data_IF_608496222986
#
_entry.id   IF_608496222986
#
_cell.length_a   1.000
_cell.length_b   1.000
_cell.length_c   1.000
_cell.angle_alpha   90.00
_cell.angle_beta   90.00
_cell.angle_gamma   90.00
#
_symmetry.space_group_name_H-M   'P 1'
#
loop_
_entity.id
_entity.type
_entity.pdbx_description
1 polymer ?
2 polymer ?
3 water ?
#
# COMPACT_ATOMS: atom_id res chain seq x y z
N UNK A 2 10.76 18.64 -23.51
CA UNK A 2 11.25 19.98 -23.20
C UNK A 2 12.00 19.92 -21.86
N UNK A 3 11.95 21.00 -21.07
CA UNK A 3 12.47 20.98 -19.71
C UNK A 3 11.43 21.55 -18.74
N UNK A 4 11.64 21.32 -17.44
CA UNK A 4 10.64 21.62 -16.43
C UNK A 4 11.21 22.33 -15.20
N UNK A 5 10.67 23.51 -14.81
CA UNK A 5 11.20 24.22 -13.64
C UNK A 5 11.18 23.30 -12.44
N UNK A 6 12.25 23.40 -11.62
CA UNK A 6 12.31 22.74 -10.34
C UNK A 6 11.24 23.28 -9.39
N UNK A 7 10.83 22.49 -8.37
CA UNK A 7 9.72 22.87 -7.51
C UNK A 7 9.92 24.21 -6.81
N UNK A 8 8.94 25.10 -6.98
CA UNK A 8 8.91 26.37 -6.28
C UNK A 8 8.72 26.10 -4.78
N UNK A 9 9.09 27.03 -3.87
CA UNK A 9 8.88 26.80 -2.44
C UNK A 9 7.37 26.72 -2.16
N UNK A 10 6.98 25.80 -1.28
CA UNK A 10 5.59 25.55 -0.92
C UNK A 10 4.76 24.80 -1.96
N UNK A 11 5.42 24.36 -3.03
CA UNK A 11 4.73 23.62 -4.07
C UNK A 11 4.60 22.14 -3.69
N UNK A 12 5.57 21.59 -2.97
CA UNK A 12 5.61 20.16 -2.74
C UNK A 12 4.61 19.77 -1.65
N UNK A 13 4.04 18.58 -1.82
CA UNK A 13 3.12 18.05 -0.83
C UNK A 13 3.88 17.72 0.45
N UNK A 14 3.27 18.10 1.58
CA UNK A 14 3.78 17.84 2.91
C UNK A 14 2.98 16.71 3.55
N UNK A 15 3.67 15.70 4.12
CA UNK A 15 2.98 14.56 4.72
C UNK A 15 2.24 14.97 6.00
N UNK A 16 2.83 15.90 6.76
CA UNK A 16 2.15 16.50 7.89
C UNK A 16 0.74 17.00 7.54
N UNK A 17 0.53 17.47 6.30
CA UNK A 17 -0.78 17.94 5.87
C UNK A 17 -1.67 16.85 5.27
N UNK A 18 -1.14 15.63 5.17
CA UNK A 18 -1.97 14.52 4.71
C UNK A 18 -2.41 13.70 5.92
N UNK A 19 -3.72 13.60 6.15
CA UNK A 19 -4.23 12.93 7.34
C UNK A 19 -4.90 11.58 7.05
N UNK A 20 -4.68 11.04 5.84
CA UNK A 20 -5.18 9.72 5.50
C UNK A 20 -4.19 8.59 5.83
N UNK A 21 -4.37 7.43 5.21
CA UNK A 21 -3.46 6.32 5.43
C UNK A 21 -2.24 6.45 4.51
N UNK A 22 -1.05 6.60 5.09
CA UNK A 22 0.16 6.59 4.28
C UNK A 22 0.38 5.17 3.76
N UNK A 23 -0.25 4.19 4.45
CA UNK A 23 -0.16 2.80 4.04
C UNK A 23 -0.57 2.61 2.57
N UNK A 24 -1.51 3.46 2.08
CA UNK A 24 -2.08 3.27 0.77
C UNK A 24 -1.18 3.82 -0.35
N UNK A 25 -0.32 4.77 -0.01
CA UNK A 25 0.81 5.17 -0.86
C UNK A 25 1.88 4.07 -0.78
N UNK A 26 2.22 3.65 0.44
CA UNK A 26 3.28 2.69 0.62
C UNK A 26 3.11 1.37 -0.15
N UNK A 27 1.92 0.76 -0.13
CA UNK A 27 1.72 -0.51 -0.83
C UNK A 27 2.11 -0.45 -2.31
N UNK A 28 2.04 0.75 -2.89
CA UNK A 28 2.30 0.89 -4.31
C UNK A 28 3.77 0.64 -4.67
N UNK A 29 4.64 0.92 -3.71
CA UNK A 29 6.08 0.78 -3.88
C UNK A 29 6.65 -0.33 -3.01
N UNK A 30 5.75 -1.17 -2.48
CA UNK A 30 6.11 -2.37 -1.74
C UNK A 30 6.53 -3.44 -2.76
N UNK A 31 6.79 -4.66 -2.33
CA UNK A 31 7.29 -5.69 -3.22
C UNK A 31 6.46 -5.99 -4.47
N UNK A 32 5.13 -6.10 -4.30
CA UNK A 32 4.27 -6.46 -5.41
C UNK A 32 4.27 -5.42 -6.53
N UNK A 33 4.40 -5.90 -7.77
CA UNK A 33 4.40 -5.03 -8.95
C UNK A 33 4.22 -5.88 -10.19
N UNK A 34 3.95 -5.21 -11.32
CA UNK A 34 3.90 -5.87 -12.61
C UNK A 34 5.28 -5.76 -13.29
N UNK A 35 5.78 -6.93 -13.68
CA UNK A 35 6.96 -7.05 -14.53
C UNK A 35 6.73 -8.29 -15.39
N UNK A 36 6.48 -8.08 -16.68
CA UNK A 36 6.39 -9.17 -17.63
C UNK A 36 7.31 -8.83 -18.81
N UNK A 37 7.88 -9.87 -19.41
CA UNK A 37 8.81 -9.67 -20.51
C UNK A 37 8.28 -10.40 -21.75
N UNK A 38 8.35 -9.72 -22.89
CA UNK A 38 8.01 -10.28 -24.19
C UNK A 38 6.60 -10.85 -24.32
N UNK A 39 5.61 -9.96 -24.18
CA UNK A 39 4.20 -10.33 -24.21
C UNK A 39 3.47 -9.40 -25.16
N UNK A 40 2.30 -9.84 -25.65
CA UNK A 40 1.49 -9.04 -26.55
C UNK A 40 0.05 -8.93 -26.04
N UNK A 41 -0.54 -7.74 -26.19
CA UNK A 41 -1.92 -7.52 -25.77
C UNK A 41 -2.80 -8.62 -26.34
N UNK A 42 -3.78 -9.07 -25.54
CA UNK A 42 -4.74 -10.07 -25.97
C UNK A 42 -6.17 -9.53 -25.98
N UNK A 43 -6.35 -8.30 -25.52
CA UNK A 43 -7.68 -7.70 -25.56
C UNK A 43 -7.58 -6.22 -25.24
N UNK A 44 -8.75 -5.57 -25.22
CA UNK A 44 -8.87 -4.17 -24.96
C UNK A 44 -10.27 -3.88 -24.42
N UNK A 45 -10.38 -2.99 -23.43
CA UNK A 45 -11.68 -2.56 -22.96
C UNK A 45 -12.05 -1.23 -23.62
N UNK A 46 -11.31 -0.17 -23.30
CA UNK A 46 -11.56 1.11 -23.93
C UNK A 46 -10.42 1.44 -24.89
N UNK A 47 -10.68 2.39 -25.79
CA UNK A 47 -9.75 2.76 -26.83
C UNK A 47 -8.38 3.21 -26.31
N UNK A 48 -8.27 3.63 -25.04
CA UNK A 48 -7.01 4.10 -24.47
C UNK A 48 -6.26 3.08 -23.62
N UNK A 49 -6.65 1.80 -23.71
CA UNK A 49 -6.05 0.76 -22.89
C UNK A 49 -5.73 -0.50 -23.69
N UNK A 50 -4.97 -1.40 -23.04
CA UNK A 50 -4.61 -2.69 -23.58
C UNK A 50 -4.67 -3.67 -22.42
N UNK A 51 -5.07 -4.91 -22.73
CA UNK A 51 -5.17 -5.95 -21.72
C UNK A 51 -4.20 -7.07 -22.05
N UNK A 52 -3.39 -7.43 -21.04
CA UNK A 52 -2.36 -8.44 -21.19
C UNK A 52 -2.78 -9.59 -20.30
N UNK A 53 -2.36 -10.79 -20.68
CA UNK A 53 -2.52 -11.96 -19.86
C UNK A 53 -1.11 -12.35 -19.41
N UNK A 54 -0.86 -12.28 -18.09
CA UNK A 54 0.46 -12.59 -17.55
C UNK A 54 0.34 -13.63 -16.43
N UNK A 55 1.29 -14.55 -16.41
CA UNK A 55 1.25 -15.73 -15.56
C UNK A 55 1.53 -15.35 -14.11
N UNK A 56 0.84 -16.03 -13.20
CA UNK A 56 1.21 -16.01 -11.80
C UNK A 56 2.01 -17.28 -11.52
N UNK A 57 3.26 -17.14 -11.13
CA UNK A 57 4.11 -18.33 -10.93
C UNK A 57 3.69 -19.05 -9.67
N UNK A 58 3.32 -18.31 -8.62
CA UNK A 58 2.85 -18.91 -7.34
C UNK A 58 1.54 -19.73 -7.41
N UNK A 59 0.53 -19.29 -8.16
CA UNK A 59 -0.81 -19.97 -8.11
C UNK A 59 -1.04 -20.79 -9.37
N UNK A 60 -0.22 -20.56 -10.38
CA UNK A 60 -0.27 -21.32 -11.62
C UNK A 60 -1.22 -20.77 -12.69
N UNK A 61 -2.17 -19.93 -12.28
CA UNK A 61 -3.14 -19.35 -13.20
C UNK A 61 -2.54 -18.18 -13.98
N UNK A 62 -3.37 -17.50 -14.77
CA UNK A 62 -2.99 -16.28 -15.45
C UNK A 62 -3.79 -15.11 -14.89
N UNK A 63 -3.16 -13.94 -14.76
CA UNK A 63 -3.88 -12.73 -14.40
C UNK A 63 -3.96 -11.78 -15.59
N UNK A 64 -5.00 -10.96 -15.60
CA UNK A 64 -5.10 -9.90 -16.59
C UNK A 64 -4.60 -8.59 -16.00
N UNK A 65 -3.81 -7.88 -16.78
CA UNK A 65 -3.40 -6.53 -16.44
C UNK A 65 -4.01 -5.56 -17.45
N UNK A 66 -4.77 -4.59 -16.93
CA UNK A 66 -5.27 -3.53 -17.78
C UNK A 66 -4.32 -2.35 -17.67
N UNK A 67 -3.63 -2.06 -18.78
CA UNK A 67 -2.69 -0.96 -18.85
C UNK A 67 -3.42 0.21 -19.49
N UNK A 68 -3.34 1.38 -18.84
CA UNK A 68 -4.04 2.56 -19.32
C UNK A 68 -3.09 3.68 -19.74
N UNK A 69 -3.30 4.22 -20.94
CA UNK A 69 -2.52 5.32 -21.47
C UNK A 69 -3.31 6.61 -21.53
N UNK A 70 -2.61 7.75 -21.66
CA UNK A 70 -3.28 9.04 -21.70
C UNK A 70 -4.06 9.29 -22.98
N UNK A 71 -3.88 8.41 -24.00
CA UNK A 71 -4.56 8.55 -25.27
C UNK A 71 -4.59 7.28 -26.11
N UNK A 72 -5.32 7.35 -27.22
CA UNK A 72 -5.49 6.26 -28.17
C UNK A 72 -4.21 5.95 -28.95
N UNK A 73 -3.47 7.01 -29.28
CA UNK A 73 -2.24 6.85 -30.03
C UNK A 73 -1.25 5.89 -29.36
N UNK A 74 -1.13 5.98 -28.02
CA UNK A 74 -0.21 5.12 -27.28
C UNK A 74 -0.71 3.68 -27.27
N UNK A 75 -2.00 3.50 -27.02
CA UNK A 75 -2.61 2.19 -27.11
C UNK A 75 -2.44 1.61 -28.51
N UNK A 76 -2.75 2.43 -29.53
CA UNK A 76 -2.62 2.02 -30.92
C UNK A 76 -1.19 1.60 -31.25
N UNK A 77 -0.22 2.38 -30.76
CA UNK A 77 1.18 2.07 -31.00
C UNK A 77 1.60 0.67 -30.56
N UNK A 78 1.18 0.28 -29.35
CA UNK A 78 1.70 -0.93 -28.71
C UNK A 78 0.77 -2.14 -28.87
N UNK A 79 -0.39 -1.90 -29.47
CA UNK A 79 -1.45 -2.89 -29.55
C UNK A 79 -0.98 -4.29 -29.94
N UNK A 80 -0.49 -4.44 -31.17
CA UNK A 80 -0.18 -5.78 -31.64
C UNK A 80 1.31 -6.04 -31.55
N UNK A 81 1.96 -5.45 -30.54
CA UNK A 81 3.40 -5.54 -30.36
C UNK A 81 3.79 -6.36 -29.13
N UNK A 82 4.84 -7.18 -29.33
CA UNK A 82 5.55 -7.81 -28.23
C UNK A 82 6.27 -6.70 -27.45
N UNK A 83 6.00 -6.68 -26.15
CA UNK A 83 6.45 -5.61 -25.27
C UNK A 83 7.03 -6.15 -23.97
N UNK A 84 7.59 -5.23 -23.18
CA UNK A 84 7.80 -5.44 -21.76
C UNK A 84 6.84 -4.53 -21.01
N UNK A 85 6.27 -5.06 -19.93
CA UNK A 85 5.36 -4.31 -19.10
C UNK A 85 5.97 -4.37 -17.71
N UNK A 86 6.12 -3.18 -17.14
CA UNK A 86 6.59 -3.02 -15.77
C UNK A 86 5.89 -1.83 -15.13
N UNK A 87 5.19 -2.06 -14.02
CA UNK A 87 4.58 -0.94 -13.34
C UNK A 87 4.00 -1.27 -11.99
N UNK A 88 3.68 -0.18 -11.28
CA UNK A 88 2.98 -0.22 -10.01
C UNK A 88 1.48 -0.39 -10.26
N UNK A 89 0.98 -1.59 -10.01
CA UNK A 89 -0.43 -1.87 -10.28
C UNK A 89 -1.32 -1.64 -9.06
N UNK A 90 -2.64 -1.64 -9.31
CA UNK A 90 -3.62 -1.46 -8.26
C UNK A 90 -4.90 -2.22 -8.59
N UNK A 91 -5.79 -2.27 -7.58
CA UNK A 91 -7.04 -2.99 -7.63
C UNK A 91 -8.26 -2.16 -7.23
N UNK A 92 -8.11 -1.18 -6.33
CA UNK A 92 -9.27 -0.58 -5.70
C UNK A 92 -10.27 -0.06 -6.72
N UNK A 93 -9.84 0.82 -7.64
CA UNK A 93 -10.74 1.28 -8.69
C UNK A 93 -10.23 0.79 -10.04
N UNK A 94 -9.86 -0.48 -10.08
CA UNK A 94 -9.51 -1.18 -11.30
C UNK A 94 -10.81 -1.69 -11.93
N UNK A 95 -11.15 -1.18 -13.12
CA UNK A 95 -12.38 -1.58 -13.79
C UNK A 95 -12.08 -2.37 -15.07
N UNK A 96 -12.72 -3.52 -15.23
CA UNK A 96 -12.70 -4.24 -16.50
C UNK A 96 -14.06 -4.17 -17.18
N UNK A 97 -15.02 -3.51 -16.53
CA UNK A 97 -16.38 -3.43 -17.00
C UNK A 97 -16.89 -2.13 -16.39
N UNK A 98 -18.21 -1.92 -16.39
CA UNK A 98 -18.79 -0.72 -15.81
C UNK A 98 -19.38 -1.02 -14.45
N UNK A 109 -10.69 -9.59 -6.27
CA UNK A 109 -10.53 -9.47 -7.72
C UNK A 109 -9.07 -9.61 -8.15
N UNK A 110 -8.36 -10.56 -7.52
CA UNK A 110 -6.91 -10.67 -7.59
C UNK A 110 -6.41 -10.88 -9.01
N UNK A 111 -7.29 -11.41 -9.86
CA UNK A 111 -6.96 -11.81 -11.21
C UNK A 111 -7.08 -10.69 -12.23
N UNK A 112 -7.49 -9.50 -11.78
CA UNK A 112 -7.70 -8.37 -12.65
C UNK A 112 -7.14 -7.11 -12.02
N UNK A 113 -5.89 -6.76 -12.38
CA UNK A 113 -5.26 -5.57 -11.85
C UNK A 113 -5.15 -4.52 -12.96
N UNK A 114 -4.94 -3.29 -12.54
CA UNK A 114 -4.84 -2.14 -13.43
C UNK A 114 -3.48 -1.49 -13.26
N UNK A 115 -3.03 -0.75 -14.29
CA UNK A 115 -1.87 0.12 -14.18
C UNK A 115 -1.84 1.15 -15.31
N UNK A 116 -0.86 2.07 -15.23
CA UNK A 116 -0.64 3.09 -16.24
C UNK A 116 0.78 3.05 -16.82
N UNK A 117 0.88 3.25 -18.14
CA UNK A 117 2.17 3.37 -18.81
C UNK A 117 2.90 2.04 -18.71
N UNK A 118 4.21 2.14 -18.42
CA UNK A 118 5.08 1.01 -18.15
C UNK A 118 5.38 0.04 -19.29
N UNK A 119 5.27 0.50 -20.54
CA UNK A 119 5.35 -0.40 -21.67
C UNK A 119 6.45 0.02 -22.64
N UNK A 120 7.30 -0.96 -22.97
CA UNK A 120 8.37 -0.77 -23.93
C UNK A 120 8.38 -1.92 -24.91
N UNK A 121 8.66 -1.61 -26.18
CA UNK A 121 8.85 -2.63 -27.18
C UNK A 121 9.94 -3.61 -26.73
N UNK A 122 9.70 -4.91 -26.92
CA UNK A 122 10.66 -5.90 -26.49
C UNK A 122 11.86 -5.91 -27.45
N UNK A 123 11.61 -6.27 -28.70
CA UNK A 123 12.69 -6.44 -29.66
C UNK A 123 13.44 -5.14 -29.94
N UNK A 124 14.77 -5.24 -29.97
CA UNK A 124 15.63 -4.09 -30.18
C UNK A 124 15.85 -3.20 -28.95
N UNK A 125 15.30 -3.58 -27.79
CA UNK A 125 15.46 -2.75 -26.60
C UNK A 125 16.29 -3.47 -25.53
N UNK A 126 16.81 -4.65 -25.87
CA UNK A 126 17.57 -5.49 -24.96
C UNK A 126 19.07 -5.26 -25.07
N UNK A 127 19.71 -4.92 -23.95
CA UNK A 127 21.16 -4.93 -23.84
C UNK A 127 21.65 -6.32 -23.41
N UNK A 128 22.79 -6.74 -23.97
CA UNK A 128 23.39 -8.02 -23.63
C UNK A 128 24.01 -7.90 -22.23
N UNK A 129 24.46 -6.68 -21.92
CA UNK A 129 25.05 -6.32 -20.63
C UNK A 129 24.23 -5.20 -20.00
N UNK A 130 23.93 -5.32 -18.70
CA UNK A 130 23.05 -4.36 -18.03
C UNK A 130 23.74 -3.02 -17.80
N UNK A 131 22.96 -1.95 -17.64
CA UNK A 131 23.52 -0.65 -17.32
C UNK A 131 23.18 -0.30 -15.87
N UNK A 132 24.13 0.38 -15.22
CA UNK A 132 23.93 0.92 -13.90
C UNK A 132 23.47 2.35 -14.07
N UNK A 133 22.51 2.74 -13.23
CA UNK A 133 22.05 4.10 -13.14
C UNK A 133 22.13 4.39 -11.66
N UNK A 134 22.86 5.44 -11.29
CA UNK A 134 23.04 5.71 -9.89
C UNK A 134 21.96 6.70 -9.46
N UNK A 135 21.32 6.36 -8.33
CA UNK A 135 20.43 7.27 -7.63
C UNK A 135 21.20 8.01 -6.55
N UNK A 136 21.05 9.34 -6.53
CA UNK A 136 21.65 10.17 -5.51
C UNK A 136 20.56 10.71 -4.60
N UNK A 137 20.47 10.15 -3.39
CA UNK A 137 19.47 10.57 -2.43
C UNK A 137 20.03 11.71 -1.59
N UNK A 138 19.36 12.86 -1.66
CA UNK A 138 19.65 14.02 -0.83
C UNK A 138 18.62 14.06 0.30
N UNK A 139 19.11 14.14 1.54
CA UNK A 139 18.24 14.41 2.67
C UNK A 139 18.58 15.80 3.17
N UNK A 140 17.57 16.66 3.30
CA UNK A 140 17.77 18.06 3.63
C UNK A 140 19.04 18.64 3.02
N UNK A 141 19.16 18.50 1.70
CA UNK A 141 20.30 19.02 0.96
C UNK A 141 21.58 18.19 0.97
N UNK A 142 21.66 17.07 1.70
CA UNK A 142 22.91 16.33 1.79
C UNK A 142 22.88 14.95 1.13
N UNK A 143 23.76 14.75 0.14
CA UNK A 143 23.84 13.47 -0.55
C UNK A 143 24.54 12.43 0.33
N UNK A 144 23.80 11.92 1.32
CA UNK A 144 24.35 10.94 2.24
C UNK A 144 24.31 9.56 1.58
N UNK A 145 23.18 9.23 0.96
CA UNK A 145 23.01 7.95 0.30
C UNK A 145 23.08 8.09 -1.22
N UNK A 146 23.78 7.13 -1.83
CA UNK A 146 23.65 6.84 -3.25
C UNK A 146 23.53 5.33 -3.47
N UNK A 147 22.80 4.93 -4.50
CA UNK A 147 22.72 3.52 -4.84
C UNK A 147 22.41 3.38 -6.32
N UNK A 148 22.70 2.20 -6.85
CA UNK A 148 22.53 1.94 -8.26
C UNK A 148 21.27 1.14 -8.48
N UNK A 149 20.60 1.41 -9.61
CA UNK A 149 19.61 0.49 -10.14
C UNK A 149 20.12 0.11 -11.51
N UNK A 150 19.97 -1.18 -11.83
CA UNK A 150 20.48 -1.79 -13.04
C UNK A 150 19.32 -2.22 -13.94
N UNK A 151 19.40 -1.87 -15.23
CA UNK A 151 18.38 -2.28 -16.18
C UNK A 151 18.99 -2.97 -17.41
N UNK A 152 18.21 -3.85 -18.04
CA UNK A 152 18.58 -4.48 -19.31
C UNK A 152 17.92 -3.82 -20.53
N UNK A 153 17.26 -2.67 -20.29
CA UNK A 153 16.56 -1.88 -21.29
C UNK A 153 17.29 -0.60 -21.73
N UNK A 154 17.33 -0.35 -23.05
CA UNK A 154 18.00 0.82 -23.59
C UNK A 154 17.20 2.08 -23.28
N UNK A 155 15.91 2.01 -23.65
CA UNK A 155 14.91 3.01 -23.31
C UNK A 155 14.02 2.40 -22.23
N UNK A 156 13.85 3.11 -21.11
CA UNK A 156 13.13 2.56 -19.98
C UNK A 156 12.16 3.62 -19.49
N UNK A 157 10.97 3.20 -19.08
CA UNK A 157 9.98 4.14 -18.56
C UNK A 157 10.50 4.74 -17.26
N UNK A 158 10.22 6.03 -17.08
CA UNK A 158 10.47 6.72 -15.84
C UNK A 158 9.69 6.05 -14.71
N UNK A 159 8.51 5.54 -15.03
CA UNK A 159 7.76 4.78 -14.05
C UNK A 159 8.58 3.66 -13.41
N UNK A 160 9.25 2.89 -14.28
CA UNK A 160 9.97 1.72 -13.82
C UNK A 160 11.10 2.16 -12.88
N UNK A 161 11.80 3.22 -13.27
CA UNK A 161 12.90 3.74 -12.48
C UNK A 161 12.41 4.31 -11.16
N UNK A 162 11.27 5.01 -11.25
CA UNK A 162 10.67 5.59 -10.07
C UNK A 162 10.33 4.48 -9.09
N UNK A 163 9.84 3.34 -9.61
CA UNK A 163 9.40 2.26 -8.74
C UNK A 163 10.60 1.68 -8.02
N UNK A 164 11.59 1.27 -8.82
CA UNK A 164 12.78 0.66 -8.25
C UNK A 164 13.37 1.59 -7.19
N UNK A 165 13.44 2.89 -7.51
CA UNK A 165 13.96 3.87 -6.57
C UNK A 165 13.17 3.92 -5.26
N UNK A 166 11.85 4.06 -5.32
CA UNK A 166 11.04 4.20 -4.11
C UNK A 166 10.99 2.90 -3.30
N UNK A 167 10.81 1.75 -3.97
CA UNK A 167 10.90 0.47 -3.31
C UNK A 167 12.14 0.42 -2.43
N UNK A 168 13.30 0.72 -3.03
CA UNK A 168 14.56 0.73 -2.31
C UNK A 168 14.45 1.61 -1.06
N UNK A 169 13.91 2.81 -1.25
CA UNK A 169 13.81 3.77 -0.16
C UNK A 169 12.79 3.33 0.91
N UNK A 170 11.71 2.69 0.46
CA UNK A 170 10.70 2.22 1.39
C UNK A 170 11.27 1.21 2.38
N UNK A 171 12.07 0.27 1.85
CA UNK A 171 12.71 -0.79 2.61
C UNK A 171 13.93 -0.34 3.41
N UNK A 172 14.70 0.63 2.89
CA UNK A 172 15.98 1.01 3.47
C UNK A 172 15.90 2.27 4.30
N UNK A 173 14.99 3.17 3.93
CA UNK A 173 14.88 4.44 4.63
C UNK A 173 13.50 4.75 5.21
N UNK A 174 12.62 3.75 5.30
CA UNK A 174 11.31 3.90 5.92
C UNK A 174 10.43 4.94 5.25
N UNK A 175 10.58 5.12 3.93
CA UNK A 175 9.97 6.25 3.24
C UNK A 175 8.49 6.47 3.58
N UNK A 176 7.67 5.43 3.43
CA UNK A 176 6.25 5.64 3.64
C UNK A 176 5.76 4.93 4.89
N UNK A 177 6.61 4.86 5.92
CA UNK A 177 6.22 4.37 7.23
C UNK A 177 5.38 5.44 7.93
N UNK A 178 4.08 5.20 8.08
CA UNK A 178 3.18 6.25 8.58
C UNK A 178 3.69 6.90 9.88
N UNK A 179 4.31 6.09 10.73
CA UNK A 179 4.78 6.50 12.05
C UNK A 179 6.27 6.83 12.12
N UNK A 180 7.11 6.07 11.39
CA UNK A 180 8.56 6.17 11.47
C UNK A 180 9.31 6.82 10.30
N UNK A 181 8.60 7.15 9.21
CA UNK A 181 9.19 7.95 8.15
C UNK A 181 9.63 9.29 8.75
N UNK A 182 10.89 9.73 8.53
CA UNK A 182 11.32 11.08 8.92
C UNK A 182 10.95 12.22 7.97
N UNK A 183 10.36 11.90 6.83
CA UNK A 183 10.30 12.84 5.71
C UNK A 183 8.97 13.56 5.61
N UNK A 184 9.07 14.86 5.28
CA UNK A 184 7.94 15.74 5.07
C UNK A 184 7.71 15.94 3.57
N UNK A 185 8.81 16.11 2.83
CA UNK A 185 8.79 16.50 1.42
C UNK A 185 9.61 15.52 0.59
N UNK A 186 9.16 15.26 -0.63
CA UNK A 186 9.91 14.32 -1.44
C UNK A 186 9.66 14.44 -2.93
N UNK A 187 10.73 14.70 -3.71
CA UNK A 187 10.61 14.54 -5.15
C UNK A 187 11.78 13.81 -5.77
N UNK A 188 11.44 13.06 -6.84
CA UNK A 188 12.40 12.34 -7.67
C UNK A 188 12.54 13.13 -8.97
N UNK A 189 13.78 13.44 -9.31
CA UNK A 189 14.09 14.27 -10.46
C UNK A 189 14.86 13.39 -11.44
N UNK A 190 14.37 13.33 -12.68
CA UNK A 190 15.07 12.64 -13.75
C UNK A 190 15.79 13.66 -14.64
N UNK A 191 17.09 13.45 -14.86
CA UNK A 191 17.89 14.31 -15.72
C UNK A 191 18.44 13.50 -16.90
N UNK A 192 18.20 14.03 -18.10
CA UNK A 192 18.67 13.42 -19.37
C UNK A 192 19.26 14.58 -20.16
N UNK A 193 20.57 14.61 -20.32
CA UNK A 193 21.24 15.78 -20.94
C UNK A 193 20.92 17.01 -20.10
N UNK A 194 20.49 18.09 -20.74
CA UNK A 194 20.12 19.33 -20.00
C UNK A 194 18.62 19.34 -19.62
N UNK A 195 17.86 18.33 -20.03
CA UNK A 195 16.40 18.37 -19.78
C UNK A 195 16.01 17.54 -18.54
N UNK A 196 15.11 18.07 -17.72
CA UNK A 196 14.70 17.38 -16.51
C UNK A 196 13.21 17.52 -16.24
N UNK A 197 12.65 16.47 -15.62
CA UNK A 197 11.30 16.50 -15.07
C UNK A 197 11.34 15.82 -13.70
N UNK A 198 10.30 16.05 -12.91
CA UNK A 198 10.22 15.48 -11.58
C UNK A 198 8.79 15.13 -11.20
N UNK A 199 8.66 14.21 -10.25
CA UNK A 199 7.38 13.83 -9.68
C UNK A 199 7.40 14.10 -8.17
N UNK A 200 6.29 14.63 -7.62
CA UNK A 200 6.08 14.73 -6.18
C UNK A 200 5.75 13.35 -5.59
N UNK A 201 6.61 12.90 -4.68
CA UNK A 201 6.52 11.59 -4.07
C UNK A 201 5.52 11.51 -2.91
N UNK A 202 4.96 12.67 -2.52
CA UNK A 202 4.10 12.75 -1.36
C UNK A 202 2.64 12.94 -1.79
N UNK A 203 1.68 12.35 -1.04
CA UNK A 203 0.27 12.45 -1.37
C UNK A 203 -0.20 13.88 -1.13
N UNK A 204 -1.17 14.30 -1.93
CA UNK A 204 -1.82 15.59 -1.76
C UNK A 204 -2.45 15.66 -0.37
N UNK A 205 -2.58 16.88 0.19
CA UNK A 205 -3.14 17.07 1.53
C UNK A 205 -4.62 16.70 1.67
N UNK A 206 -5.06 16.50 2.92
CA UNK A 206 -6.42 16.10 3.22
C UNK A 206 -6.44 14.69 3.76
N UNK A 207 -7.63 14.11 3.86
CA UNK A 207 -7.83 12.85 4.55
C UNK A 207 -7.96 11.65 3.61
N UNK A 208 -7.96 11.88 2.29
CA UNK A 208 -8.04 10.75 1.39
C UNK A 208 -6.95 10.74 0.33
N UNK A 209 -6.64 9.52 -0.10
CA UNK A 209 -5.65 9.29 -1.12
C UNK A 209 -6.24 8.32 -2.13
N UNK A 210 -6.23 8.71 -3.41
CA UNK A 210 -6.74 7.89 -4.49
C UNK A 210 -5.61 7.23 -5.24
N UNK A 211 -5.47 5.91 -5.12
CA UNK A 211 -4.39 5.22 -5.80
C UNK A 211 -4.46 5.44 -7.31
N UNK A 212 -5.65 5.26 -7.87
CA UNK A 212 -5.86 5.42 -9.29
C UNK A 212 -5.41 6.77 -9.84
N UNK A 213 -5.74 7.85 -9.12
CA UNK A 213 -5.42 9.19 -9.57
C UNK A 213 -3.91 9.49 -9.45
N UNK A 214 -3.30 9.17 -8.31
CA UNK A 214 -1.87 9.37 -8.18
C UNK A 214 -1.09 8.74 -9.34
N UNK A 215 -1.35 7.45 -9.61
CA UNK A 215 -0.59 6.67 -10.57
C UNK A 215 -0.77 7.02 -12.05
N UNK A 216 -1.85 7.77 -12.32
CA UNK A 216 -2.17 8.23 -13.67
C UNK A 216 -1.11 9.17 -14.22
N UNK A 217 -0.20 9.65 -13.37
CA UNK A 217 0.93 10.46 -13.82
C UNK A 217 1.87 9.64 -14.71
N UNK A 218 1.80 8.29 -14.67
CA UNK A 218 2.58 7.44 -15.55
C UNK A 218 1.91 7.08 -16.86
N UNK A 219 0.72 7.63 -17.11
CA UNK A 219 -0.07 7.19 -18.27
C UNK A 219 0.43 7.85 -19.55
N UNK A 220 1.34 8.83 -19.43
CA UNK A 220 2.05 9.34 -20.59
C UNK A 220 3.12 8.39 -21.10
N UNK A 221 3.38 7.30 -20.37
CA UNK A 221 4.36 6.31 -20.77
C UNK A 221 5.77 6.87 -20.96
N UNK A 222 6.09 7.95 -20.23
CA UNK A 222 7.34 8.65 -20.43
C UNK A 222 8.51 7.67 -20.38
N UNK A 223 9.37 7.77 -21.40
CA UNK A 223 10.59 7.00 -21.51
C UNK A 223 11.85 7.84 -21.43
N UNK A 224 12.91 7.24 -20.89
CA UNK A 224 14.25 7.83 -20.85
C UNK A 224 15.25 6.82 -21.39
N UNK A 225 16.43 7.32 -21.76
CA UNK A 225 17.56 6.48 -22.15
C UNK A 225 18.37 6.07 -20.93
N UNK A 226 18.60 4.76 -20.77
CA UNK A 226 19.19 4.26 -19.54
C UNK A 226 20.71 4.48 -19.41
N UNK A 227 21.34 4.91 -20.49
CA UNK A 227 22.72 5.33 -20.44
C UNK A 227 22.82 6.81 -20.07
N UNK A 228 21.82 7.59 -20.50
CA UNK A 228 21.85 9.03 -20.27
C UNK A 228 21.23 9.55 -18.97
N UNK A 229 20.24 8.84 -18.43
CA UNK A 229 19.46 9.43 -17.36
C UNK A 229 20.25 9.42 -16.05
N UNK A 230 20.14 10.53 -15.33
CA UNK A 230 20.56 10.63 -13.96
C UNK A 230 19.32 10.73 -13.06
N UNK A 231 19.35 10.09 -11.88
CA UNK A 231 18.29 10.24 -10.91
C UNK A 231 18.75 10.95 -9.64
N UNK A 232 18.01 12.00 -9.25
CA UNK A 232 18.18 12.64 -7.97
C UNK A 232 16.88 12.61 -7.17
N UNK A 233 16.95 12.18 -5.90
CA UNK A 233 15.82 12.22 -4.99
C UNK A 233 16.09 13.24 -3.90
N UNK A 234 15.22 14.25 -3.78
CA UNK A 234 15.33 15.27 -2.76
C UNK A 234 14.25 15.11 -1.69
N UNK A 235 14.71 14.70 -0.49
CA UNK A 235 13.81 14.53 0.64
C UNK A 235 14.08 15.65 1.63
N UNK A 236 13.07 15.99 2.43
CA UNK A 236 13.33 16.86 3.58
C UNK A 236 12.67 16.23 4.79
N UNK A 237 13.20 16.57 5.98
CA UNK A 237 12.69 16.06 7.24
C UNK A 237 11.82 17.10 7.94
N UNK A 238 11.04 16.61 8.88
CA UNK A 238 10.07 17.44 9.57
C UNK A 238 10.79 18.39 10.51
N UNK B 1 -12.71 -22.15 5.12
CA UNK B 1 -13.53 -21.07 5.66
C UNK B 1 -12.78 -20.45 6.83
N UNK B 2 -13.14 -19.19 7.13
CA UNK B 2 -12.54 -18.40 8.18
C UNK B 2 -13.05 -18.75 9.56
N UNK B 3 -12.15 -18.90 10.53
CA UNK B 3 -12.53 -19.05 11.92
C UNK B 3 -11.68 -18.20 12.86
N UNK B 4 -12.36 -17.63 13.85
CA UNK B 4 -11.76 -16.85 14.91
C UNK B 4 -12.17 -17.45 16.25
N UNK B 5 -11.17 -17.76 17.07
CA UNK B 5 -11.39 -18.32 18.38
C UNK B 5 -10.71 -17.41 19.41
N UNK B 6 -11.53 -16.80 20.28
CA UNK B 6 -11.01 -15.95 21.34
C UNK B 6 -10.72 -16.78 22.59
N UNK B 7 -9.81 -16.30 23.43
CA UNK B 7 -9.59 -16.87 24.75
C UNK B 7 -9.08 -15.80 25.71
N UNK B 8 -8.80 -16.21 26.96
CA UNK B 8 -8.20 -15.32 27.95
C UNK B 8 -9.19 -14.51 28.78
N UNK B 9 -10.49 -14.72 28.53
CA UNK B 9 -11.50 -14.12 29.38
C UNK B 9 -11.49 -14.67 30.80
N UNK B 10 -12.26 -14.04 31.68
CA UNK B 10 -12.49 -14.57 33.02
C UNK B 10 -13.27 -13.62 33.91
N UNK B 11 -13.28 -13.95 35.22
CA UNK B 11 -14.08 -13.26 36.21
C UNK B 11 -13.17 -12.53 37.19
N UNK B 12 -13.23 -11.20 37.23
CA UNK B 12 -12.26 -10.49 38.04
C UNK B 12 -12.93 -9.45 38.92
N UNK B 13 -12.11 -8.75 39.69
CA UNK B 13 -12.54 -7.71 40.61
C UNK B 13 -12.13 -6.33 40.08
N UNK B 14 -12.91 -5.31 40.44
CA UNK B 14 -12.59 -3.94 40.05
C UNK B 14 -11.08 -3.76 40.20
N UNK B 15 -10.47 -3.17 39.17
CA UNK B 15 -9.03 -2.93 39.16
C UNK B 15 -8.17 -4.03 38.54
N UNK B 16 -8.72 -5.22 38.36
CA UNK B 16 -8.01 -6.32 37.75
C UNK B 16 -7.61 -6.10 36.28
N UNK B 17 -6.91 -7.10 35.74
CA UNK B 17 -6.36 -7.05 34.40
C UNK B 17 -6.56 -8.40 33.74
N UNK B 18 -6.79 -8.36 32.43
CA UNK B 18 -6.79 -9.59 31.64
C UNK B 18 -6.12 -9.35 30.29
N UNK B 19 -5.68 -10.45 29.67
CA UNK B 19 -5.20 -10.46 28.30
C UNK B 19 -6.05 -11.35 27.39
N UNK B 20 -6.73 -10.75 26.42
CA UNK B 20 -7.49 -11.53 25.47
C UNK B 20 -6.61 -11.93 24.29
N UNK B 21 -6.75 -13.20 23.90
CA UNK B 21 -6.20 -13.73 22.67
C UNK B 21 -7.28 -14.02 21.62
N UNK B 22 -6.92 -13.87 20.34
CA UNK B 22 -7.71 -14.40 19.22
C UNK B 22 -6.86 -15.20 18.26
N UNK B 23 -7.09 -16.51 18.21
CA UNK B 23 -6.46 -17.34 17.19
C UNK B 23 -7.32 -17.33 15.91
N UNK B 24 -6.73 -16.87 14.81
CA UNK B 24 -7.36 -16.99 13.50
C UNK B 24 -6.86 -18.24 12.75
N UNK B 25 -7.76 -18.88 12.00
CA UNK B 25 -7.37 -19.88 11.02
C UNK B 25 -8.23 -19.64 9.79
N UNK B 26 -7.81 -20.22 8.65
CA UNK B 26 -8.52 -20.05 7.40
C UNK B 26 -8.11 -18.81 6.62
N UNK B 27 -7.14 -18.05 7.14
CA UNK B 27 -6.69 -16.80 6.54
C UNK B 27 -5.58 -16.21 7.39
N UNK B 28 -4.83 -15.25 6.84
CA UNK B 28 -3.79 -14.60 7.63
C UNK B 28 -4.22 -13.24 8.16
N UNK B 29 -3.65 -12.92 9.31
CA UNK B 29 -3.82 -11.63 9.97
C UNK B 29 -3.34 -10.47 9.11
N UNK B 30 -2.60 -10.77 8.06
CA UNK B 30 -1.97 -9.76 7.23
C UNK B 30 -2.95 -8.86 6.50
N UNK B 31 -2.55 -7.59 6.35
CA UNK B 31 -3.11 -6.67 5.39
C UNK B 31 -4.59 -6.37 5.58
N UNK B 32 -5.06 -6.37 6.83
CA UNK B 32 -6.45 -6.08 7.15
C UNK B 32 -6.52 -5.44 8.52
N UNK B 33 -7.68 -4.87 8.85
CA UNK B 33 -7.95 -4.42 10.19
C UNK B 33 -8.42 -5.62 10.99
N UNK B 34 -7.87 -5.81 12.20
CA UNK B 34 -8.38 -6.81 13.13
C UNK B 34 -8.91 -5.99 14.30
N UNK B 35 -10.04 -6.43 14.86
CA UNK B 35 -10.78 -5.56 15.76
C UNK B 35 -11.44 -6.30 16.92
N UNK B 36 -11.39 -5.65 18.09
CA UNK B 36 -12.04 -6.18 19.28
C UNK B 36 -13.32 -5.39 19.48
N UNK B 37 -14.40 -6.14 19.65
CA UNK B 37 -15.69 -5.58 20.03
C UNK B 37 -16.11 -6.09 21.39
N UNK B 38 -17.19 -5.51 21.92
CA UNK B 38 -17.87 -6.04 23.08
C UNK B 38 -19.38 -5.78 23.06
N UNK B 39 -20.11 -6.63 23.78
CA UNK B 39 -21.56 -6.60 23.77
C UNK B 39 -22.09 -6.99 25.15
N UNK B 40 -22.64 -5.99 25.88
CA UNK B 40 -23.48 -6.28 27.03
C UNK B 40 -24.74 -7.00 26.58
N UNK B 41 -25.42 -7.76 27.48
CA UNK B 41 -26.69 -8.37 27.11
C UNK B 41 -27.74 -7.28 26.85
N UNK B 42 -28.39 -7.32 25.69
CA UNK B 42 -29.44 -6.36 25.33
C UNK B 42 -28.93 -5.04 24.78
N UNK B 43 -27.61 -4.89 24.60
CA UNK B 43 -27.07 -3.67 23.96
C UNK B 43 -26.43 -4.12 22.63
N UNK B 44 -26.09 -3.16 21.78
CA UNK B 44 -25.53 -3.54 20.50
C UNK B 44 -24.03 -3.75 20.67
N UNK B 45 -23.46 -4.61 19.83
CA UNK B 45 -22.00 -4.72 19.66
C UNK B 45 -21.31 -3.39 19.37
N UNK B 46 -20.32 -3.02 20.19
CA UNK B 46 -19.54 -1.80 19.98
C UNK B 46 -18.05 -2.10 19.87
N UNK B 47 -17.37 -1.25 19.08
CA UNK B 47 -15.94 -1.43 18.85
C UNK B 47 -15.16 -0.82 20.00
N UNK B 48 -14.07 -1.49 20.39
CA UNK B 48 -13.25 -1.01 21.48
C UNK B 48 -11.81 -0.72 21.01
N UNK B 49 -11.21 -1.63 20.23
CA UNK B 49 -9.91 -1.35 19.63
C UNK B 49 -9.68 -2.04 18.29
N UNK B 50 -8.96 -1.35 17.40
CA UNK B 50 -8.51 -1.98 16.16
C UNK B 50 -7.07 -1.66 15.81
N UNK B 51 -6.45 -2.65 15.14
CA UNK B 51 -5.10 -2.58 14.64
C UNK B 51 -5.07 -2.94 13.15
N UNK B 52 -4.50 -2.06 12.33
CA UNK B 52 -4.19 -2.40 10.95
C UNK B 52 -2.90 -3.23 10.89
N UNK B 53 -3.01 -4.52 10.54
CA UNK B 53 -1.89 -5.43 10.67
C UNK B 53 -0.74 -5.12 9.71
N UNK B 54 -1.06 -4.57 8.54
CA UNK B 54 -0.06 -4.08 7.62
C UNK B 54 0.98 -3.18 8.30
N UNK B 55 0.54 -2.31 9.20
CA UNK B 55 1.42 -1.28 9.74
C UNK B 55 1.47 -1.16 11.26
N UNK B 56 0.54 -1.83 11.96
CA UNK B 56 0.46 -1.80 13.41
C UNK B 56 -0.21 -0.52 13.91
N UNK B 57 -0.78 0.24 12.97
CA UNK B 57 -1.55 1.42 13.32
C UNK B 57 -2.77 1.03 14.15
N UNK B 58 -3.10 1.86 15.15
CA UNK B 58 -4.12 1.50 16.11
C UNK B 58 -5.17 2.58 16.32
N UNK B 59 -6.40 2.12 16.54
CA UNK B 59 -7.56 2.96 16.81
C UNK B 59 -8.22 2.46 18.09
N UNK B 60 -8.48 3.42 18.96
CA UNK B 60 -9.06 3.07 20.27
C UNK B 60 -10.32 3.86 20.51
N UNK B 61 -11.33 3.16 20.98
CA UNK B 61 -12.59 3.78 21.42
C UNK B 61 -12.30 4.51 22.73
N UNK B 62 -13.12 5.49 23.08
CA UNK B 62 -12.93 6.35 24.27
C UNK B 62 -12.94 5.43 25.50
N UNK B 63 -13.77 4.40 25.51
CA UNK B 63 -13.95 3.56 26.72
C UNK B 63 -12.63 2.90 27.16
N UNK B 64 -11.82 2.39 26.24
CA UNK B 64 -10.56 1.73 26.60
C UNK B 64 -9.36 2.67 26.62
N UNK B 65 -9.56 3.97 26.40
CA UNK B 65 -8.41 4.85 26.30
C UNK B 65 -7.61 4.95 27.60
N UNK B 66 -6.31 4.69 27.49
CA UNK B 66 -5.40 4.76 28.62
C UNK B 66 -5.39 3.49 29.46
N UNK B 67 -6.20 2.50 29.06
CA UNK B 67 -6.40 1.29 29.83
C UNK B 67 -6.14 0.01 29.05
N UNK B 68 -6.51 -0.01 27.78
CA UNK B 68 -6.40 -1.21 26.97
C UNK B 68 -5.34 -0.97 25.90
N UNK B 69 -4.73 -2.07 25.43
CA UNK B 69 -3.83 -2.02 24.31
C UNK B 69 -4.10 -3.20 23.41
N UNK B 70 -4.25 -2.93 22.10
CA UNK B 70 -4.34 -4.00 21.12
C UNK B 70 -2.98 -4.24 20.48
N UNK B 71 -2.70 -5.50 20.15
CA UNK B 71 -1.46 -5.88 19.50
C UNK B 71 -1.63 -7.13 18.65
N UNK B 72 -0.63 -7.37 17.79
CA UNK B 72 -0.58 -8.55 16.91
C UNK B 72 0.68 -9.37 17.16
N UNK B 73 0.61 -10.65 16.82
CA UNK B 73 1.81 -11.49 16.74
C UNK B 73 1.71 -12.27 15.43
N UNK B 74 2.38 -11.76 14.41
CA UNK B 74 2.22 -12.27 13.06
C UNK B 74 2.59 -13.75 13.02
N UNK B 75 3.71 -14.09 13.68
CA UNK B 75 4.17 -15.48 13.75
C UNK B 75 3.12 -16.42 14.34
N UNK B 76 2.31 -15.91 15.27
CA UNK B 76 1.26 -16.71 15.87
C UNK B 76 -0.08 -16.60 15.14
N UNK B 77 -0.16 -15.69 14.17
CA UNK B 77 -1.41 -15.42 13.48
C UNK B 77 -2.51 -15.11 14.50
N UNK B 78 -2.21 -14.18 15.41
CA UNK B 78 -3.13 -13.88 16.49
C UNK B 78 -3.04 -12.41 16.85
N UNK B 79 -4.12 -11.90 17.46
CA UNK B 79 -4.09 -10.57 18.04
C UNK B 79 -4.53 -10.71 19.49
N UNK B 80 -4.30 -9.64 20.25
CA UNK B 80 -4.37 -9.67 21.70
C UNK B 80 -4.96 -8.34 22.13
N UNK B 81 -5.63 -8.35 23.27
CA UNK B 81 -6.12 -7.11 23.86
C UNK B 81 -5.75 -7.07 25.34
N UNK B 82 -4.76 -6.23 25.68
CA UNK B 82 -4.39 -6.08 27.07
C UNK B 82 -5.42 -5.18 27.75
N UNK B 83 -6.02 -5.71 28.81
CA UNK B 83 -7.07 -5.00 29.53
C UNK B 83 -6.65 -4.77 30.98
N UNK B 84 -6.47 -3.48 31.33
CA UNK B 84 -6.03 -3.06 32.65
C UNK B 84 -7.01 -2.07 33.28
N UNK B 85 -6.98 -2.03 34.63
CA UNK B 85 -7.89 -1.22 35.43
C UNK B 85 -9.33 -1.52 35.09
N UNK B 86 -9.65 -2.80 35.01
CA UNK B 86 -11.01 -3.20 34.69
C UNK B 86 -11.98 -2.60 35.71
N UNK B 87 -13.24 -2.45 35.28
CA UNK B 87 -14.30 -1.89 36.11
C UNK B 87 -15.60 -2.58 35.70
N UNK B 88 -16.65 -2.57 36.57
CA UNK B 88 -17.87 -3.34 36.34
C UNK B 88 -18.52 -3.04 35.00
N UNK B 89 -18.43 -1.76 34.59
CA UNK B 89 -18.82 -1.30 33.26
C UNK B 89 -18.20 -2.08 32.10
N UNK B 90 -17.02 -2.67 32.28
CA UNK B 90 -16.38 -3.41 31.21
C UNK B 90 -16.92 -4.82 31.06
N UNK B 91 -17.86 -5.21 31.93
CA UNK B 91 -18.49 -6.55 31.88
C UNK B 91 -19.23 -6.73 30.57
N UNK B 92 -18.67 -7.51 29.65
CA UNK B 92 -19.30 -7.79 28.35
C UNK B 92 -18.74 -9.08 27.75
N UNK B 93 -19.41 -9.64 26.76
CA UNK B 93 -18.75 -10.71 25.98
C UNK B 93 -17.89 -9.97 24.95
N UNK B 94 -16.61 -10.30 24.84
CA UNK B 94 -15.68 -9.61 23.96
C UNK B 94 -15.47 -10.46 22.72
N UNK B 95 -15.57 -9.83 21.54
CA UNK B 95 -15.46 -10.53 20.26
C UNK B 95 -14.31 -10.04 19.41
N UNK B 96 -13.60 -11.00 18.82
CA UNK B 96 -12.60 -10.68 17.82
C UNK B 96 -13.20 -10.77 16.42
N UNK B 97 -12.99 -9.72 15.61
CA UNK B 97 -13.47 -9.71 14.25
C UNK B 97 -12.32 -9.41 13.27
N UNK B 98 -12.33 -10.11 12.12
CA UNK B 98 -11.40 -9.85 11.02
C UNK B 98 -12.01 -8.99 9.91
N UNK B 99 -11.39 -7.84 9.65
CA UNK B 99 -11.73 -7.02 8.50
C UNK B 99 -11.41 -7.76 7.20
N UNK B 100 -12.05 -7.34 6.10
CA UNK B 100 -11.72 -7.86 4.77
C UNK B 100 -10.30 -7.52 4.33
N UNK B 101 -9.65 -8.44 3.58
CA UNK B 101 -8.36 -8.18 2.94
C UNK B 101 -8.55 -7.69 1.51
N UNK B 102 -8.48 -6.36 1.35
CA UNK B 102 -8.60 -5.75 0.04
C UNK B 102 -7.23 -5.90 -0.60
N UNK B 103 -7.21 -5.90 -1.95
CA UNK B 103 -5.98 -6.02 -2.70
C UNK B 103 -5.35 -4.64 -2.79
N UNK B 104 -4.14 -4.54 -2.21
CA UNK B 104 -3.31 -3.36 -2.19
C UNK B 104 -4.04 -2.10 -1.76
N UNK B 105 -4.89 -2.25 -0.75
CA UNK B 105 -5.72 -1.16 -0.25
C UNK B 105 -6.24 -1.51 1.15
N UNK B 106 -6.36 -0.49 1.99
CA UNK B 106 -6.83 -0.64 3.36
C UNK B 106 -7.90 0.43 3.62
N UNK B 107 -8.98 0.04 4.30
CA UNK B 107 -10.12 0.93 4.46
C UNK B 107 -9.76 1.99 5.49
N UNK B 108 -10.35 3.20 5.43
CA UNK B 108 -9.95 4.29 6.32
C UNK B 108 -10.20 3.94 7.77
N UNK B 109 -9.40 4.53 8.66
CA UNK B 109 -9.50 4.23 10.07
C UNK B 109 -10.86 4.60 10.66
N UNK B 110 -11.53 5.60 10.06
CA UNK B 110 -12.81 6.07 10.58
C UNK B 110 -13.91 5.00 10.66
N UNK B 111 -13.73 3.89 9.94
CA UNK B 111 -14.71 2.82 9.84
C UNK B 111 -14.29 1.52 10.54
N UNK B 112 -13.16 1.56 11.24
CA UNK B 112 -12.56 0.34 11.76
C UNK B 112 -13.35 -0.22 12.95
N UNK B 113 -14.02 0.66 13.68
CA UNK B 113 -14.82 0.29 14.83
C UNK B 113 -16.29 0.10 14.52
N UNK B 114 -16.66 0.09 13.23
CA UNK B 114 -18.04 -0.11 12.83
C UNK B 114 -18.30 -1.60 12.60
N UNK B 115 -19.30 -2.17 13.28
CA UNK B 115 -19.56 -3.59 13.21
C UNK B 115 -20.05 -4.03 11.82
N UNK B 116 -20.66 -3.09 11.09
CA UNK B 116 -21.24 -3.39 9.79
C UNK B 116 -20.16 -3.79 8.79
N UNK B 117 -18.94 -3.30 9.02
CA UNK B 117 -17.82 -3.61 8.15
C UNK B 117 -17.31 -5.04 8.22
N UNK B 118 -17.74 -5.82 9.23
CA UNK B 118 -17.04 -7.06 9.51
C UNK B 118 -17.89 -8.29 9.22
N UNK B 119 -17.30 -9.23 8.47
CA UNK B 119 -17.94 -10.46 8.06
C UNK B 119 -17.51 -11.71 8.83
N UNK B 120 -16.47 -11.59 9.65
CA UNK B 120 -15.88 -12.73 10.31
C UNK B 120 -15.78 -12.37 11.78
N UNK B 121 -16.43 -13.19 12.62
CA UNK B 121 -16.52 -12.97 14.05
C UNK B 121 -16.20 -14.27 14.76
N UNK B 122 -15.55 -14.17 15.92
CA UNK B 122 -15.41 -15.34 16.77
C UNK B 122 -16.61 -15.57 17.69
N UNK B 123 -16.57 -16.71 18.39
CA UNK B 123 -17.51 -17.06 19.45
C UNK B 123 -17.62 -15.98 20.52
N UNK B 124 -16.50 -15.39 20.91
CA UNK B 124 -16.42 -14.38 21.97
C UNK B 124 -15.88 -14.95 23.27
N UNK B 125 -15.36 -14.11 24.18
CA UNK B 125 -15.06 -14.53 25.53
C UNK B 125 -15.70 -13.59 26.53
N UNK B 126 -16.24 -14.18 27.58
CA UNK B 126 -16.92 -13.41 28.60
C UNK B 126 -15.88 -12.79 29.51
N UNK B 127 -16.06 -11.49 29.81
CA UNK B 127 -15.38 -10.81 30.89
C UNK B 127 -16.38 -10.26 31.92
N UNK B 128 -16.25 -10.72 33.19
CA UNK B 128 -17.04 -10.25 34.32
C UNK B 128 -16.18 -9.51 35.34
N UNK B 129 -16.67 -8.37 35.82
CA UNK B 129 -15.95 -7.54 36.77
C UNK B 129 -16.80 -7.22 38.01
N UNK B 130 -16.41 -7.76 39.17
CA UNK B 130 -17.09 -7.52 40.44
C UNK B 130 -16.88 -6.08 40.88
N UNK B 131 -17.83 -5.53 41.63
CA UNK B 131 -17.74 -4.14 42.06
C UNK B 131 -16.95 -4.09 43.35
#
# INVERSE_FOLDING_TARGET
MESQPDPKPDELHKSSKFTGLMENMKVLYDDNHVSAINVKSIDQFLYFDLIYSIKDTKLGNYDNVRVEFKNKDLADKYKDKYVDVFGANYYYQCYFSKKTNDINSHQTDKRKTCMYGGVTEHNGNQLDKYRSITVRVFEDGKNLLSFDVQTNKKKVTAQELDYLTRHYLVKNKKLYEFNNSPYETGYIKFIENENSFWYDMMPAPGDKFDQSKYLMMYNDNKMVDSKDVKIEVYLTTKKK
QVQLVESGGGSVQDGGSLRLSCAASGFTIDNRWMTWFRQAPGKEREGVASILTYSGRTVYADSGKGRFTISQANAKNSVYLQMNSLKPEDTATYYCAAGDAYHKWFMPSSRALDRKEYNYWGQGTLVTVSS
#
